data_IF_181238349629
#
_entry.id   IF_181238349629
#
_cell.length_a   1.000
_cell.length_b   1.000
_cell.length_c   1.000
_cell.angle_alpha   90.00
_cell.angle_beta   90.00
_cell.angle_gamma   90.00
#
_symmetry.space_group_name_H-M   'P 1'
#
loop_
_entity.id
_entity.type
_entity.pdbx_description
1 polymer ?
#
# COMPACT_ATOMS: atom_id res chain seq x y z
N UNK A 1 -0.61 -7.00 1.63
CA UNK A 1 -1.52 -7.86 0.85
C UNK A 1 -3.09 -7.81 1.22
N UNK A 2 -3.52 -7.00 0.86
CA UNK A 2 -5.06 -6.34 0.91
C UNK A 2 -5.98 -8.04 1.32
N UNK A 3 -6.95 -8.58 2.15
CA UNK A 3 -7.62 -9.59 2.09
C UNK A 3 -9.01 -8.96 0.86
N UNK A 4 -8.70 -8.33 -0.28
CA UNK A 4 -9.81 -7.64 -0.53
C UNK A 4 -11.06 -8.78 -0.80
N UNK A 5 -11.10 -9.88 -0.57
CA UNK A 5 -11.86 -10.99 -1.07
C UNK A 5 -12.95 -11.43 0.30
N UNK A 6 -12.19 -10.74 1.30
CA UNK A 6 -13.21 -10.94 2.86
C UNK A 6 -14.13 -10.18 2.51
N UNK A 7 -15.50 -10.64 3.53
CA UNK A 7 -16.69 -10.42 3.28
C UNK A 7 -17.26 -8.97 4.62
N UNK A 8 -15.58 -9.05 5.44
CA UNK A 8 -15.67 -8.09 7.01
C UNK A 8 -14.49 -7.83 7.08
N UNK A 9 -13.94 -7.13 7.52
CA UNK A 9 -13.09 -6.44 8.19
C UNK A 9 -12.68 -7.20 9.09
N UNK A 10 -12.92 -8.30 9.90
CA UNK A 10 -12.65 -8.82 10.75
C UNK A 10 -11.91 -10.29 10.46
N UNK A 11 -12.79 -11.16 9.20
CA UNK A 11 -12.52 -11.33 8.32
C UNK A 11 -11.02 -11.42 7.44
N UNK A 12 -11.05 -10.37 6.87
CA UNK A 12 -9.79 -9.51 6.31
C UNK A 12 -8.32 -9.27 7.15
N UNK A 13 -8.88 -8.72 8.79
CA UNK A 13 -7.77 -8.99 9.68
C UNK A 13 -7.16 -10.36 9.74
N UNK A 14 -8.33 -11.42 10.28
CA UNK A 14 -7.96 -12.88 10.13
C UNK A 14 -7.17 -13.22 9.00
N UNK A 15 -7.43 -13.20 7.66
CA UNK A 15 -6.96 -13.63 6.75
C UNK A 15 -5.35 -13.15 6.36
N UNK A 16 -5.24 -11.56 6.69
CA UNK A 16 -3.81 -11.39 6.77
C UNK A 16 -3.23 -11.52 7.75
N UNK A 17 -3.22 -12.16 9.00
CA UNK A 17 -2.78 -12.43 9.91
C UNK A 17 -2.12 -14.42 9.54
N UNK A 18 -3.22 -15.14 9.10
CA UNK A 18 -2.97 -16.26 8.39
C UNK A 18 -2.05 -17.02 7.72
N UNK A 19 -1.73 -15.42 6.59
CA UNK A 19 -0.98 -15.85 5.50
C UNK A 19 0.62 -15.10 5.74
N UNK A 20 0.52 -14.10 6.64
CA UNK A 20 1.38 -13.18 7.54
C UNK A 20 2.52 -14.69 8.54
N UNK A 21 1.44 -15.86 9.06
CA UNK A 21 2.53 -16.65 9.57
C UNK A 21 2.98 -17.67 8.89
N UNK A 22 2.12 -18.07 7.49
CA UNK A 22 2.66 -19.01 6.52
C UNK A 22 3.68 -18.17 5.87
N UNK A 23 3.59 -17.34 5.89
CA UNK A 23 4.71 -16.65 5.20
C UNK A 23 6.36 -16.87 5.92
N UNK A 24 5.83 -16.64 7.24
CA UNK A 24 6.92 -17.18 8.15
C UNK A 24 7.34 -18.45 8.09
N UNK A 25 6.51 -19.32 8.12
CA UNK A 25 6.99 -20.71 7.65
C UNK A 25 7.25 -21.17 6.82
N UNK A 26 7.22 -20.55 5.19
CA UNK A 26 7.64 -20.68 4.31
C UNK A 26 9.28 -20.16 4.33
N UNK A 27 9.49 -19.10 4.74
CA UNK A 27 10.79 -18.07 4.89
C UNK A 27 11.80 -19.38 5.86
N UNK A 28 11.36 -19.64 6.65
CA UNK A 28 12.52 -20.51 7.77
C UNK A 28 12.39 -22.42 6.74
N UNK A 29 11.75 -22.66 6.19
CA UNK A 29 11.42 -24.00 5.31
C UNK A 29 12.73 -23.57 4.30
N UNK A 30 13.16 -22.43 3.63
CA UNK A 30 13.77 -21.70 2.64
C UNK A 30 15.05 -21.58 3.30
N UNK A 31 15.08 -21.26 4.10
CA UNK A 31 16.27 -21.15 5.19
C UNK A 31 16.77 -19.65 5.38
N UNK A 32 16.00 -18.86 4.92
CA UNK A 32 15.92 -17.23 5.21
C UNK A 32 15.25 -16.70 6.67
N UNK A 33 15.85 -15.70 6.98
CA UNK A 33 15.65 -15.04 8.18
C UNK A 33 14.28 -14.33 7.98
N UNK A 34 13.63 -14.76 9.22
CA UNK A 34 12.16 -14.33 9.61
C UNK A 34 12.73 -13.19 11.18
N UNK A 35 13.49 -12.18 10.76
CA UNK A 35 13.71 -11.01 12.10
C UNK A 35 12.57 -9.60 11.03
N UNK A 36 12.53 -9.47 12.20
CA UNK A 36 10.86 -8.14 11.94
C UNK A 36 11.14 -7.06 11.84
N UNK A 37 10.97 -5.95 10.72
CA UNK A 37 11.53 -4.62 11.05
C UNK A 37 10.37 -3.86 11.65
N UNK A 38 10.58 -2.25 11.79
CA UNK A 38 9.79 -1.46 12.16
C UNK A 38 7.97 -1.15 12.11
N UNK A 39 7.84 -2.00 10.99
CA UNK A 39 6.12 -1.93 10.28
C UNK A 39 6.10 -3.47 11.38
N UNK A 40 6.91 -4.51 11.36
CA UNK A 40 6.27 -5.82 11.69
C UNK A 40 6.54 -6.85 11.00
N UNK A 41 6.97 -6.34 9.50
CA UNK A 41 6.89 -7.57 8.38
C UNK A 41 8.55 -7.83 8.32
N UNK A 42 8.56 -8.94 7.51
CA UNK A 42 9.72 -9.66 7.51
C UNK A 42 10.84 -9.29 6.30
N UNK A 43 12.43 -8.76 6.51
CA UNK A 43 13.44 -8.51 5.77
C UNK A 43 14.32 -9.57 5.49
N UNK A 44 13.81 -11.08 4.68
CA UNK A 44 15.01 -11.10 4.15
C UNK A 44 15.89 -11.37 3.36
N UNK A 45 16.87 -11.75 3.70
CA UNK A 45 17.78 -11.66 2.52
C UNK A 45 17.33 -12.13 0.71
N UNK A 46 16.81 -11.52 0.39
CA UNK A 46 16.91 -12.05 -1.15
C UNK A 46 17.52 -11.93 -2.46
N UNK A 47 17.30 -13.02 -3.47
CA UNK A 47 18.46 -12.98 -4.43
C UNK A 47 17.74 -12.15 -5.82
N UNK A 48 16.27 -11.63 -5.28
CA UNK A 48 16.10 -10.79 -6.77
C UNK A 48 15.14 -9.88 -6.38
N UNK A 49 14.33 -8.77 -6.84
CA UNK A 49 13.28 -7.83 -6.44
C UNK A 49 11.83 -8.65 -6.75
N UNK A 50 12.07 -10.05 -7.73
CA UNK A 50 10.82 -10.71 -8.25
C UNK A 50 10.66 -11.51 -6.74
N UNK A 51 11.73 -12.18 -6.28
CA UNK A 51 11.78 -13.04 -4.91
C UNK A 51 10.46 -12.82 -3.97
N UNK A 52 10.19 -11.60 -3.26
CA UNK A 52 9.59 -11.21 -2.40
C UNK A 52 8.21 -11.60 -2.65
N UNK A 53 7.52 -11.32 -4.28
CA UNK A 53 6.15 -11.69 -5.04
C UNK A 53 5.87 -12.79 -4.38
N UNK A 54 6.88 -13.53 -5.31
CA UNK A 54 7.01 -15.38 -5.67
C UNK A 54 6.21 -15.96 -4.06
N UNK A 55 7.35 -15.37 -3.08
CA UNK A 55 6.99 -16.20 -1.67
C UNK A 55 6.09 -15.62 -1.00
N UNK A 56 5.61 -14.18 -1.42
CA UNK A 56 4.01 -13.54 -0.76
C UNK A 56 2.83 -14.34 -1.19
N UNK A 57 2.84 -14.98 -2.99
CA UNK A 57 2.44 -15.77 -3.50
C UNK A 57 2.02 -17.30 -3.06
N UNK A 58 3.30 -17.78 -2.99
CA UNK A 58 3.63 -19.34 -2.40
C UNK A 58 2.61 -18.97 -0.67
N UNK A 59 2.78 -17.68 0.45
CA UNK A 59 2.23 -17.86 1.52
C UNK A 59 0.98 -17.56 1.31
N UNK A 60 0.42 -16.67 0.72
CA UNK A 60 -1.14 -16.96 0.33
C UNK A 60 -1.70 -17.92 -0.25
N UNK A 61 -1.34 -19.11 -1.00
CA UNK A 61 -1.57 -20.30 -1.36
C UNK A 61 -1.81 -21.45 -0.19
N UNK A 62 -0.32 -21.32 0.54
CA UNK A 62 -0.28 -22.28 1.92
C UNK A 62 -1.86 -21.70 3.06
N UNK A 63 -1.81 -20.67 2.87
CA UNK A 63 -2.54 -20.48 3.96
C UNK A 63 -4.00 -20.51 3.21
N UNK A 64 -4.18 -21.57 2.27
CA UNK A 64 -5.30 -21.76 1.55
C UNK A 64 -6.74 -20.78 0.90
N UNK A 65 -6.12 -19.40 0.66
CA UNK A 65 -6.41 -18.15 -0.48
C UNK A 65 -5.99 -18.26 -1.75
N UNK A 66 -6.91 -17.84 -2.42
CA UNK A 66 -6.43 -17.96 -3.77
C UNK A 66 -5.79 -16.34 -4.10
N UNK A 67 -4.41 -15.88 -5.01
CA UNK A 67 -4.16 -14.85 -5.38
C UNK A 67 -4.69 -14.40 -6.42
N UNK A 68 -4.89 -12.82 -6.15
CA UNK A 68 -5.85 -12.39 -7.02
C UNK A 68 -7.28 -12.20 -6.99
N UNK A 69 -8.01 -13.77 -6.21
CA UNK A 69 -8.94 -13.38 -6.16
C UNK A 69 -9.17 -12.99 -4.36
N UNK A 70 -8.86 -13.21 -3.47
CA UNK A 70 -9.42 -13.11 -2.13
C UNK A 70 -7.82 -12.54 -1.65
N UNK A 71 -6.85 -12.61 -2.54
CA UNK A 71 -5.88 -11.85 -1.32
C UNK A 71 -5.01 -11.03 -2.83
N UNK A 72 -4.81 -9.82 -2.70
CA UNK A 72 -3.96 -8.90 -3.69
C UNK A 72 -2.92 -8.80 -3.16
N UNK A 73 -1.71 -8.18 -4.31
CA UNK A 73 -0.28 -7.42 -3.24
C UNK A 73 -0.16 -6.14 -3.87
N UNK A 74 0.19 -5.17 -2.85
CA UNK A 74 0.41 -3.92 -2.91
C UNK A 74 1.54 -3.48 -3.13
N UNK A 75 2.34 -3.30 -3.60
CA UNK A 75 3.70 -2.57 -3.43
C UNK A 75 4.48 -0.95 -3.16
N UNK A 76 5.34 -0.68 -2.48
CA UNK A 76 5.77 0.58 -1.93
C UNK A 76 6.96 0.50 -2.14
N UNK A 77 7.72 0.39 -3.62
CA UNK A 77 9.49 0.08 -3.75
C UNK A 77 10.04 1.64 -3.05
N UNK A 78 8.91 2.78 -2.58
CA UNK A 78 9.81 3.95 -2.24
C UNK A 78 11.06 4.56 -3.04
N UNK A 79 10.45 4.60 -4.28
CA UNK A 79 11.90 4.98 -5.45
C UNK A 79 12.73 6.32 -5.24
N UNK A 80 12.24 7.37 -4.71
CA UNK A 80 13.11 7.84 -4.10
C UNK A 80 14.73 7.28 -3.87
N UNK A 81 13.87 6.47 -3.19
CA UNK A 81 15.29 5.84 -2.11
C UNK A 81 16.46 5.18 -2.70
N UNK A 82 16.48 4.85 -4.20
CA UNK A 82 17.38 4.20 -5.57
C UNK A 82 17.46 4.97 -6.49
N UNK A 83 16.84 6.50 -6.58
CA UNK A 83 17.10 7.58 -7.46
C UNK A 83 18.01 8.28 -7.66
N UNK A 84 18.91 8.57 -8.13
CA UNK A 84 20.13 9.08 -8.47
C UNK A 84 20.84 9.59 -10.04
N UNK A 85 20.76 10.95 -10.19
CA UNK A 85 21.30 11.24 -11.43
C UNK A 85 20.12 11.06 -12.21
N UNK A 86 18.81 11.08 -12.36
CA UNK A 86 18.30 10.81 -13.51
C UNK A 86 17.82 9.41 -13.70
N UNK A 87 18.63 8.15 -12.71
CA UNK A 87 18.29 6.84 -12.85
C UNK A 87 17.83 6.05 -11.70
N UNK A 88 17.32 5.21 -11.85
CA UNK A 88 16.68 4.32 -10.79
C UNK A 88 17.59 3.49 -11.02
N UNK A 89 18.60 2.92 -9.40
CA UNK A 89 19.21 2.15 -9.65
C UNK A 89 18.81 0.68 -8.62
N UNK A 90 18.57 -0.56 -9.36
CA UNK A 90 18.14 -1.81 -9.05
C UNK A 90 19.42 -2.53 -8.14
N UNK A 91 19.70 -2.60 -7.52
CA UNK A 91 21.21 -3.41 -7.17
C UNK A 91 21.14 -4.69 -6.85
N UNK A 92 19.88 -5.54 -6.85
CA UNK A 92 19.74 -6.94 -6.81
C UNK A 92 19.68 -7.45 -7.94
N UNK A 93 18.90 -6.36 -9.13
CA UNK A 93 19.20 -7.36 -10.46
C UNK A 93 20.31 -6.00 -11.39
N UNK A 94 21.57 -5.43 -11.01
CA UNK A 94 22.37 -4.70 -11.57
C UNK A 94 22.36 -3.96 -12.87
N UNK A 95 21.02 -3.25 -12.67
CA UNK A 95 20.10 -2.87 -13.24
C UNK A 95 20.57 -1.06 -13.31
N UNK A 96 20.31 0.11 -14.02
CA UNK A 96 20.36 1.08 -13.54
C UNK A 96 19.36 1.67 -15.18
N UNK A 97 17.71 2.17 -14.73
CA UNK A 97 16.73 2.37 -15.44
C UNK A 97 16.22 4.14 -15.57
N UNK A 98 15.85 4.49 -16.93
CA UNK A 98 15.15 5.72 -16.63
C UNK A 98 13.96 5.50 -16.40
N UNK A 99 13.07 6.26 -16.46
CA UNK A 99 11.60 6.27 -15.95
C UNK A 99 11.23 5.40 -16.97
N UNK A 100 10.96 5.13 -17.75
CA UNK A 100 10.61 4.58 -18.93
C UNK A 100 10.47 3.36 -18.54
N UNK A 101 12.03 2.67 -18.59
CA UNK A 101 12.41 1.78 -17.90
C UNK A 101 11.86 1.11 -16.99
N UNK A 102 11.47 2.11 -16.09
CA UNK A 102 11.46 1.77 -14.51
C UNK A 102 9.90 1.33 -15.09
N UNK A 103 8.49 1.82 -15.84
CA UNK A 103 7.67 2.19 -15.86
C UNK A 103 7.28 0.13 -16.37
N UNK A 104 8.42 0.59 -17.74
CA UNK A 104 8.16 -1.01 -18.41
C UNK A 104 8.61 -1.98 -17.23
N UNK A 105 9.58 -2.09 -16.35
CA UNK A 105 9.23 -3.16 -15.39
C UNK A 105 8.30 -3.52 -14.79
N UNK A 106 8.00 -2.37 -14.39
CA UNK A 106 6.61 -2.46 -13.32
C UNK A 106 5.62 -3.41 -13.91
N UNK A 107 5.43 -3.16 -15.71
CA UNK A 107 4.42 -3.17 -16.17
C UNK A 107 4.56 -4.92 -16.13
N UNK A 108 5.83 -5.28 -16.66
CA UNK A 108 5.92 -6.93 -16.61
C UNK A 108 5.66 -7.49 -15.16
N UNK A 109 6.02 -6.79 -14.04
CA UNK A 109 5.37 -7.10 -12.68
C UNK A 109 4.03 -7.84 -12.36
N UNK A 110 2.80 -6.58 -13.03
CA UNK A 110 1.84 -6.22 -12.84
C UNK A 110 1.63 -6.99 -13.62
N UNK A 111 1.54 -7.81 -15.07
CA UNK A 111 1.40 -8.31 -15.80
C UNK A 111 1.69 -10.29 -15.23
N UNK A 112 2.97 -10.53 -14.16
CA UNK A 112 3.02 -11.46 -13.89
C UNK A 112 2.36 -11.75 -12.56
N UNK A 113 2.51 -10.87 -11.49
CA UNK A 113 1.31 -10.84 -10.19
C UNK A 113 0.62 -10.22 -10.16
N UNK A 114 -0.33 -10.68 -8.69
CA UNK A 114 -1.64 -9.65 -8.24
C UNK A 114 -1.79 -8.82 -8.33
N UNK A 115 -0.64 -8.08 -8.53
CA UNK A 115 -0.52 -6.42 -8.02
C UNK A 115 -1.53 -5.55 -8.25
N UNK A 116 -2.45 -5.13 -7.68
CA UNK A 116 -3.14 -4.05 -7.83
C UNK A 116 -2.91 -2.71 -7.51
N UNK A 117 -1.84 -2.69 -6.89
CA UNK A 117 -1.53 -0.94 -6.45
C UNK A 117 0.22 -0.96 -6.34
N UNK A 118 0.65 0.25 -6.49
CA UNK A 118 2.09 0.65 -6.53
C UNK A 118 1.96 2.12 -5.72
N UNK A 119 2.75 2.45 -4.96
CA UNK A 119 2.77 3.57 -4.02
C UNK A 119 4.31 4.37 -4.52
N UNK A 120 4.45 5.18 -4.85
CA UNK A 120 5.88 5.71 -5.42
C UNK A 120 6.40 4.90 -5.44
N UNK A 121 6.47 4.95 -7.05
CA UNK A 121 6.64 3.85 -8.18
C UNK A 121 7.49 4.80 -8.59
N UNK A 122 7.64 5.55 -8.55
CA UNK A 122 8.76 7.00 -9.08
C UNK A 122 8.98 7.98 -8.25
N UNK A 123 10.37 8.54 -8.58
CA UNK A 123 10.99 9.58 -7.22
C UNK A 123 10.21 10.84 -6.97
N UNK A 124 10.00 11.45 -5.51
CA UNK A 124 9.11 12.19 -6.04
C UNK A 124 9.31 13.42 -6.65
N UNK A 125 10.37 13.72 -7.46
CA UNK A 125 10.75 15.11 -7.87
C UNK A 125 10.54 14.52 -9.49
N UNK A 126 10.36 13.26 -10.09
CA UNK A 126 10.15 13.24 -11.51
C UNK A 126 8.92 12.63 -11.82
N UNK A 127 7.88 14.40 -11.83
CA UNK A 127 6.88 14.61 -12.13
C UNK A 127 6.70 13.91 -13.65
N UNK A 128 7.64 14.26 -14.79
CA UNK A 128 7.56 13.41 -16.38
C UNK A 128 7.85 12.27 -15.90
N UNK A 129 8.42 11.66 -15.50
CA UNK A 129 8.36 10.18 -15.24
C UNK A 129 7.26 9.81 -14.72
N UNK A 130 6.63 9.92 -13.48
CA UNK A 130 4.58 9.87 -13.12
C UNK A 130 3.97 9.89 -14.19
N UNK A 131 3.63 10.80 -14.98
CA UNK A 131 2.83 10.36 -16.27
C UNK A 131 3.05 9.80 -17.48
N UNK A 132 4.35 9.32 -17.22
CA UNK A 132 4.60 7.81 -18.28
C UNK A 132 4.15 7.38 -17.18
N UNK A 133 4.39 6.51 -16.17
CA UNK A 133 3.83 5.58 -15.34
C UNK A 133 2.12 5.58 -14.99
N UNK A 134 1.50 7.46 -14.98
CA UNK A 134 0.19 7.03 -15.43
C UNK A 134 -0.54 6.56 -16.71
N UNK A 135 -0.12 6.82 -17.43
CA UNK A 135 -0.41 7.06 -18.77
C UNK A 135 -0.37 5.09 -19.15
N UNK A 136 0.58 4.99 -18.44
CA UNK A 136 0.92 3.34 -18.51
C UNK A 136 -0.44 2.15 -17.66
N UNK A 137 -0.05 2.59 -16.41
CA UNK A 137 -0.79 1.70 -15.62
C UNK A 137 -1.61 2.52 -14.75
N UNK A 138 -2.37 3.74 -14.87
CA UNK A 138 -2.97 3.90 -14.28
C UNK A 138 -4.75 3.63 -14.27
N UNK A 139 -4.93 2.97 -15.96
CA UNK A 139 -5.89 2.11 -16.09
C UNK A 139 -6.18 0.90 -16.01
N UNK A 140 -5.32 0.00 -14.96
CA UNK A 140 -5.16 -1.28 -14.98
C UNK A 140 -4.46 -1.04 -13.01
N UNK A 141 -3.79 -0.17 -12.40
CA UNK A 141 -3.70 -0.48 -11.13
C UNK A 141 -4.06 1.14 -10.30
N UNK A 142 -3.94 1.25 -8.95
CA UNK A 142 -4.26 2.15 -8.33
C UNK A 142 -1.93 2.40 -8.40
N UNK A 143 -2.60 4.13 -8.53
CA UNK A 143 -1.02 4.43 -7.93
C UNK A 143 -1.00 5.71 -7.23
N UNK A 144 -0.55 4.94 -5.92
CA UNK A 144 -0.52 6.13 -5.28
C UNK A 144 0.78 7.17 -4.67
N UNK A 145 0.09 8.41 -4.64
CA UNK A 145 1.73 9.07 -4.24
C UNK A 145 1.42 9.38 -2.38
N UNK A 146 2.80 9.20 -1.60
CA UNK A 146 3.28 9.61 -0.13
C UNK A 146 4.31 10.27 -0.35
N UNK A 147 5.70 9.91 -0.77
CA UNK A 147 6.57 11.41 -0.90
C UNK A 147 6.49 12.07 -2.02
N UNK A 148 5.72 11.88 -3.22
CA UNK A 148 5.48 12.80 -4.68
C UNK A 148 4.00 13.99 -4.02
N UNK A 149 3.09 13.93 -2.60
CA UNK A 149 2.23 14.31 -2.63
C UNK A 149 2.66 15.08 -0.76
N UNK A 150 3.16 14.19 -0.26
CA UNK A 150 3.38 14.55 1.12
C UNK A 150 2.26 15.00 2.01
N UNK A 151 1.07 14.65 1.58
CA UNK A 151 -0.55 14.86 2.10
C UNK A 151 -0.43 16.78 2.11
N UNK A 152 -0.13 16.67 0.64
CA UNK A 152 -0.13 18.42 0.65
C UNK A 152 -1.06 18.77 -0.84
N UNK A 153 -2.55 19.73 0.07
CA UNK A 153 -3.37 19.61 -0.81
C UNK A 153 -2.65 20.40 -2.37
N UNK A 154 -2.05 21.27 -2.39
CA UNK A 154 -1.66 22.10 -3.60
C UNK A 154 -0.60 21.25 -4.10
N UNK A 155 0.12 19.77 -4.17
CA UNK A 155 0.93 18.97 -4.43
C UNK A 155 -0.01 17.77 -5.25
N UNK A 156 -1.21 17.47 -4.42
CA UNK A 156 -2.41 16.27 -4.93
C UNK A 156 -3.32 17.07 -5.82
N UNK A 157 -3.52 18.19 -5.67
CA UNK A 157 -4.08 19.41 -6.62
C UNK A 157 -2.73 19.20 -7.89
N UNK A 158 -1.94 19.53 -8.05
CA UNK A 158 -1.37 19.49 -9.26
C UNK A 158 -1.24 17.89 -9.48
N UNK A 159 -1.15 16.92 -8.84
CA UNK A 159 -1.14 15.57 -9.04
C UNK A 159 -2.82 15.35 -10.28
N UNK A 160 -3.74 15.65 -9.24
CA UNK A 160 -4.96 15.68 -10.49
C UNK A 160 -5.43 16.60 -11.91
N UNK A 161 -4.39 17.77 -11.83
CA UNK A 161 -4.12 18.45 -12.62
C UNK A 161 -3.33 17.81 -13.93
N UNK A 162 -2.47 17.75 -13.46
CA UNK A 162 -1.53 16.45 -14.63
C UNK A 162 -1.67 15.29 -14.95
N UNK A 163 -2.33 14.51 -14.06
CA UNK A 163 -2.96 13.20 -14.24
C UNK A 163 -1.30 12.62 -13.68
N UNK A 164 -1.01 12.77 -12.62
CA UNK A 164 0.02 11.59 -12.17
C UNK A 164 -0.15 10.27 -11.50
N UNK A 165 -1.17 10.28 -10.84
CA UNK A 165 -1.65 9.54 -10.21
C UNK A 165 -3.12 8.73 -10.13
N UNK A 166 -3.93 8.26 -9.23
CA UNK A 166 -4.89 8.09 -9.17
C UNK A 166 -5.03 8.01 -7.87
N UNK A 167 -4.38 8.22 -6.64
CA UNK A 167 -4.69 7.82 -4.93
C UNK A 167 -3.76 8.67 -4.54
N UNK A 168 -3.95 9.20 -2.99
CA UNK A 168 -2.89 9.78 -2.40
C UNK A 168 -2.89 9.11 -1.05
N UNK A 169 -1.52 8.84 -0.63
CA UNK A 169 -1.55 8.24 0.78
C UNK A 169 -1.49 9.74 1.74
N UNK A 170 -2.12 9.27 2.61
CA UNK A 170 -2.27 10.98 3.87
C UNK A 170 -2.17 10.24 5.04
N UNK A 171 -0.76 11.06 5.33
CA UNK A 171 -0.30 10.88 7.02
C UNK A 171 -0.45 12.42 7.48
N UNK A 172 -1.23 12.42 8.75
CA UNK A 172 -1.82 13.61 9.51
C UNK A 172 -0.74 14.31 10.09
N UNK A 173 0.08 13.38 10.51
CA UNK A 173 1.19 14.65 11.24
C UNK A 173 2.48 15.78 9.61
N UNK A 174 2.01 15.11 8.62
CA UNK A 174 2.73 15.49 7.55
C UNK A 174 2.01 16.95 7.33
N UNK A 175 0.95 16.92 7.55
CA UNK A 175 -0.08 18.41 6.98
C UNK A 175 -0.16 18.92 8.74
N UNK A 176 -0.56 18.02 9.27
CA UNK A 176 -0.53 18.82 11.38
C UNK A 176 -1.52 19.16 11.51
N UNK A 177 -2.69 18.91 10.50
CA UNK A 177 -3.65 19.10 11.49
C UNK A 177 -5.44 18.38 11.06
N UNK A 178 -6.11 17.93 11.54
CA UNK A 178 -6.98 17.37 11.39
C UNK A 178 -7.85 18.30 10.14
N UNK A 179 -8.60 19.33 10.11
CA UNK A 179 -8.72 20.27 9.01
C UNK A 179 -7.97 20.24 7.71
N UNK A 180 -6.35 20.18 7.70
CA UNK A 180 -6.30 20.17 6.24
C UNK A 180 -6.45 18.66 5.64
N UNK A 181 -6.38 17.85 6.74
CA UNK A 181 -6.19 16.27 6.47
C UNK A 181 -7.55 15.93 6.13
N UNK A 182 -8.65 16.42 6.50
CA UNK A 182 -9.86 16.03 5.76
C UNK A 182 -9.95 17.05 4.70
N UNK A 183 -9.66 18.10 4.14
CA UNK A 183 -9.46 19.05 3.10
C UNK A 183 -8.53 18.54 1.94
N UNK A 184 -7.56 17.35 2.09
CA UNK A 184 -6.80 16.42 1.62
C UNK A 184 -7.55 15.03 0.69
N UNK A 185 -8.24 14.72 1.82
CA UNK A 185 -8.96 13.43 2.08
C UNK A 185 -10.35 14.00 0.68
N UNK A 186 -10.81 15.38 1.04
CA UNK A 186 -12.18 15.36 0.50
C UNK A 186 -11.60 15.66 -1.03
N UNK A 187 -10.71 16.22 -1.15
CA UNK A 187 -10.27 16.45 -2.65
C UNK A 187 -9.43 15.94 -3.11
N UNK A 188 -9.39 14.33 -2.84
CA UNK A 188 -9.35 12.88 -3.11
C UNK A 188 -10.52 12.98 -3.85
N UNK A 189 -11.63 12.45 -2.85
CA UNK A 189 -12.44 11.91 -3.08
C UNK A 189 -13.79 12.92 -3.86
N UNK A 190 -13.59 14.31 -4.52
CA UNK A 190 -14.56 15.24 -5.24
C UNK A 190 -13.74 15.07 -6.63
N UNK A 191 -12.50 14.19 -6.68
CA UNK A 191 -11.81 13.80 -8.20
C UNK A 191 -11.76 12.05 -7.86
N UNK A 192 -12.74 11.96 -7.27
CA UNK A 192 -12.71 10.00 -7.25
C UNK A 192 -11.15 9.30 -6.97
N UNK A 193 -10.46 9.88 -6.71
CA UNK A 193 -9.34 9.42 -6.19
C UNK A 193 -9.61 8.68 -4.92
N UNK A 194 -8.36 7.90 -4.86
CA UNK A 194 -8.34 6.88 -3.69
C UNK A 194 -8.06 7.63 -2.58
N UNK A 195 -8.11 7.72 -1.35
CA UNK A 195 -7.23 8.51 0.16
C UNK A 195 -7.09 7.54 0.80
N UNK A 196 -5.51 7.26 1.21
CA UNK A 196 -5.07 6.04 1.84
C UNK A 196 -4.79 6.55 3.07
N UNK A 197 -5.38 6.62 4.39
CA UNK A 197 -4.77 6.64 5.71
C UNK A 197 -3.60 5.64 6.01
N UNK A 198 -2.60 6.51 6.73
CA UNK A 198 -1.33 5.81 6.88
C UNK A 198 -0.80 5.90 8.12
N UNK A 199 -0.43 4.97 9.06
CA UNK A 199 0.55 5.29 9.99
C UNK A 199 1.80 5.61 9.32
N UNK A 200 2.72 6.30 10.60
CA UNK A 200 4.30 6.12 10.45
C UNK A 200 5.11 5.09 10.77
N UNK A 201 6.63 5.21 10.49
CA UNK A 201 7.19 4.50 10.80
C UNK A 201 7.14 4.41 12.51
N UNK A 202 7.65 4.91 13.00
CA UNK A 202 7.87 5.31 14.44
C UNK A 202 6.19 5.95 15.21
N UNK A 203 5.42 5.04 16.07
CA UNK A 203 4.13 4.72 16.13
C UNK A 203 4.03 4.41 17.37
N UNK A 204 2.59 4.73 17.45
CA UNK A 204 2.26 4.62 19.24
C UNK A 204 0.84 3.66 19.60
N UNK A 205 0.68 3.47 20.42
CA UNK A 205 -0.57 2.79 20.90
C UNK A 205 -2.31 3.60 20.20
N UNK A 206 -1.66 4.93 20.37
CA UNK A 206 -3.19 5.75 19.61
C UNK A 206 -3.43 4.90 18.05
N UNK A 207 -4.56 4.74 18.12
CA UNK A 207 -5.68 4.23 17.21
C UNK A 207 -6.11 5.04 16.83
N UNK A 208 -6.69 6.00 16.38
CA UNK A 208 -7.32 7.94 15.68
C UNK A 208 -7.25 7.36 14.81
N UNK A 209 -6.55 7.06 13.90
CA UNK A 209 -6.08 6.88 12.17
C UNK A 209 -7.30 5.47 11.86
N UNK A 210 -7.70 4.51 12.82
CA UNK A 210 -8.11 3.72 12.43
C UNK A 210 -10.01 4.51 12.19
N UNK A 211 -10.69 4.90 13.69
CA UNK A 211 -11.77 6.16 13.64
C UNK A 211 -11.41 6.97 12.67
N UNK A 212 -10.83 7.56 11.91
CA UNK A 212 -10.45 8.61 11.22
C UNK A 212 -10.86 7.57 9.76
N UNK A 213 -10.07 6.86 9.74
CA UNK A 213 -10.60 5.44 8.13
C UNK A 213 -12.10 5.38 7.74
N UNK A 214 -12.84 5.24 9.05
CA UNK A 214 -14.11 4.83 8.94
C UNK A 214 -14.78 6.12 8.69
N UNK A 215 -14.93 7.15 9.77
CA UNK A 215 -14.80 8.49 9.57
C UNK A 215 -15.01 9.35 8.59
N UNK A 216 -14.22 9.04 7.93
CA UNK A 216 -13.85 9.96 6.82
C UNK A 216 -14.11 9.13 5.42
N UNK A 217 -14.38 7.79 5.52
CA UNK A 217 -14.52 6.81 4.35
C UNK A 217 -13.61 6.37 3.75
N UNK A 218 -12.91 6.75 3.95
CA UNK A 218 -11.42 6.27 3.14
C UNK A 218 -11.18 5.29 2.58
N UNK A 219 -12.03 4.38 2.97
CA UNK A 219 -11.84 2.74 2.38
C UNK A 219 -10.24 1.70 2.56
N UNK A 220 -9.09 2.87 2.65
CA UNK A 220 -8.23 2.11 2.95
C UNK A 220 -7.45 2.37 4.25
N UNK A 221 -6.91 1.48 4.88
CA UNK A 221 -5.57 1.60 5.80
C UNK A 221 -4.20 1.20 6.15
N UNK A 222 -3.08 2.00 5.87
CA UNK A 222 -2.13 1.46 5.57
C UNK A 222 -1.26 1.41 7.45
N UNK A 223 -1.74 0.76 7.87
CA UNK A 223 -0.90 0.21 9.35
C UNK A 223 -0.41 -0.98 9.84
N UNK A 224 1.05 -1.34 8.73
CA UNK A 224 2.16 -2.01 8.91
C UNK A 224 1.22 -3.49 9.25
N UNK A 225 2.22 -4.65 9.55
CA UNK A 225 2.01 -5.92 9.84
C UNK A 225 0.76 -6.19 10.69
N UNK A 226 0.29 -7.41 11.01
CA UNK A 226 -0.46 -8.03 12.02
C UNK A 226 0.56 -8.43 13.51
N UNK A 227 1.29 -7.63 13.39
CA UNK A 227 2.46 -8.16 14.64
C UNK A 227 2.70 -6.63 15.36
N UNK A 228 3.57 -6.00 16.69
CA UNK A 228 3.75 -5.18 17.22
C UNK A 228 2.65 -4.91 17.78
N UNK A 229 2.42 -4.48 18.94
CA UNK A 229 1.75 -3.64 19.74
C UNK A 229 0.78 -2.21 18.84
N UNK A 230 1.55 -1.40 18.62
CA UNK A 230 1.19 -0.26 18.11
C UNK A 230 0.63 -0.35 16.67
N UNK A 231 0.76 -1.57 15.99
CA UNK A 231 0.19 -2.41 14.36
C UNK A 231 -1.32 -2.19 14.83
N UNK A 232 -1.15 -3.63 15.89
CA UNK A 232 -2.14 -4.30 16.29
C UNK A 232 -3.10 -3.76 16.94
N UNK A 233 -3.13 -2.77 17.84
CA UNK A 233 -4.25 -1.99 18.12
C UNK A 233 -5.19 -1.22 16.77
N UNK A 234 -4.28 -0.91 15.73
CA UNK A 234 -5.09 0.40 14.95
C UNK A 234 -6.40 -1.21 14.07
N UNK A 235 -5.53 -2.25 13.91
CA UNK A 235 -6.75 -3.66 13.86
C UNK A 235 -7.94 -4.18 14.51
N UNK A 236 -7.62 -3.78 16.51
CA UNK A 236 -8.29 -3.94 17.20
C UNK A 236 -9.22 -2.83 17.43
N UNK A 237 -9.01 -1.60 16.80
CA UNK A 237 -10.17 -0.72 16.94
C UNK A 237 -10.97 -0.29 15.78
N UNK A 238 -10.18 -1.06 14.72
CA UNK A 238 -11.34 -1.27 13.49
C UNK A 238 -12.28 -2.42 13.78
N UNK A 239 -12.00 -3.64 14.35
CA UNK A 239 -12.43 -4.23 14.54
C UNK A 239 -13.84 -3.89 16.48
N UNK A 240 -13.33 -3.26 16.45
CA UNK A 240 -14.37 -2.49 17.74
C UNK A 240 -15.66 -1.46 17.15
N UNK A 241 -15.04 -0.78 16.09
CA UNK A 241 -15.73 -0.07 15.22
C UNK A 241 -16.76 -0.69 14.39
N UNK A 242 -16.16 -2.31 14.05
CA UNK A 242 -16.94 -2.60 13.09
C UNK A 242 -18.36 -3.57 13.99
N UNK A 243 -18.05 -4.06 15.65
CA UNK A 243 -18.50 -4.55 16.42
C UNK A 243 -19.74 -3.27 16.72
N UNK A 244 -19.14 -2.30 16.88
CA UNK A 244 -20.45 -1.09 17.61
C UNK A 244 -21.05 -0.63 16.20
N UNK A 245 -20.85 -0.85 14.40
CA UNK A 245 -21.89 -0.53 13.53
C UNK A 245 -22.74 -1.34 13.64
N UNK A 246 -22.27 -2.32 13.97
CA UNK A 246 -23.34 -3.75 14.12
C UNK A 246 -23.60 -4.28 12.30
N UNK A 247 -25.08 -4.04 11.99
CA UNK A 247 -25.71 -4.44 10.62
C UNK A 247 -25.57 -3.17 9.38
N UNK A 248 -24.68 -1.69 10.34
CA UNK A 248 -24.20 -0.81 8.96
C UNK A 248 -22.71 -1.02 8.98
N UNK A 249 -22.14 -1.76 9.17
CA UNK A 249 -20.41 -1.93 8.77
C UNK A 249 -20.71 -2.45 7.35
N UNK A 250 -20.44 -1.95 6.89
CA UNK A 250 -19.98 -2.14 5.16
C UNK A 250 -18.12 -2.21 5.32
N UNK A 251 -17.89 -3.53 4.51
CA UNK A 251 -16.13 -3.62 4.31
C UNK A 251 -16.34 -3.08 2.58
N UNK A 252 -15.09 -2.19 2.33
CA UNK A 252 -15.05 -1.71 1.20
C UNK A 252 -14.67 -2.63 0.29
N UNK A 253 -13.47 -3.69 0.61
CA UNK A 253 -13.00 -5.07 -0.53
C UNK A 253 -12.65 -4.61 -1.45
N UNK A 254 -12.62 -5.43 -2.98
CA UNK A 254 -12.73 -4.90 -3.76
C UNK A 254 -12.67 -3.59 -4.08
N UNK A 255 -14.13 -2.96 -3.71
CA UNK A 255 -14.48 -1.58 -4.24
C UNK A 255 -13.73 -0.38 -3.85
N UNK A 256 -12.89 -0.17 -2.79
CA UNK A 256 -12.38 0.80 -2.78
C UNK A 256 -10.94 0.70 -3.33
N UNK A 257 -10.46 0.04 -4.61
CA UNK A 257 -9.71 0.34 -5.18
C UNK A 257 -9.91 0.72 -6.51
N UNK A 258 -9.53 2.05 -6.69
CA UNK A 258 -9.74 3.20 -8.05
C UNK A 258 -8.53 2.20 -8.85
N UNK A 259 -9.43 2.01 -10.55
CA UNK A 259 -8.82 2.30 -11.52
C UNK A 259 -9.08 3.58 -12.20
N UNK A 260 -8.01 4.27 -13.04
CA UNK A 260 -8.31 5.51 -13.86
C UNK A 260 -9.43 5.21 -15.05
#
# INVERSE_FOLDING_TARGET
MPPWGASSVREAIRWGSEVYQNLRQVLLEKGLSTGVGDEGGFAPAVSSNRQPLELIVEAIEKAGYKPGEDIVICMDPASSEFYSDGKYTLRSENAQFGAEEMTRYYERLVNEFPIVLIEDGLAEDDWAGWRILSDTLGNKIELVGDDLFVTNVKYIQRGIDENLANAALIKLNQIGTLSETIEAVQLCHDHHWGSFISHRSGETIDSFIADMTVGLRAGHLKTGAPSRGERIEKYNQLMRIEDELGDAAVFAGKSAFRKG
#
